data_IF_255738925578
#
_entry.id   IF_255738925578
#
_cell.length_a   1.000
_cell.length_b   1.000
_cell.length_c   1.000
_cell.angle_alpha   90.00
_cell.angle_beta   90.00
_cell.angle_gamma   90.00
#
_symmetry.space_group_name_H-M   'P 1'
#
loop_
_entity.id
_entity.type
_entity.pdbx_description
1 polymer ?
#
# COMPACT_ATOMS: atom_id res chain seq x y z
N UNK A 1 33.75 -5.37 16.45
CA UNK A 1 33.26 -5.24 14.45
C UNK A 1 32.01 -4.12 14.73
N UNK A 2 31.85 -3.71 14.17
CA UNK A 2 31.11 -2.31 13.60
C UNK A 2 29.57 -3.15 13.19
N UNK A 3 28.60 -2.70 13.72
CA UNK A 3 27.32 -3.08 13.25
C UNK A 3 27.15 -2.88 11.75
N UNK A 4 26.63 -3.48 10.81
CA UNK A 4 26.17 -3.25 9.70
C UNK A 4 24.99 -3.14 9.87
N UNK A 5 24.48 -1.81 9.31
CA UNK A 5 22.58 -1.31 8.97
C UNK A 5 22.40 -0.99 7.82
N UNK A 6 21.32 -1.95 6.79
CA UNK A 6 20.99 -1.84 5.70
C UNK A 6 19.68 -1.06 5.58
N UNK A 7 19.63 -0.33 4.84
CA UNK A 7 17.86 0.37 4.48
C UNK A 7 17.49 0.48 3.16
N UNK A 8 16.34 0.20 3.17
CA UNK A 8 15.55 0.43 1.96
C UNK A 8 15.21 1.64 1.99
N UNK A 9 15.05 2.52 0.84
CA UNK A 9 14.87 3.94 0.75
C UNK A 9 14.41 4.06 -0.28
N UNK A 10 13.27 4.70 -0.75
CA UNK A 10 12.06 4.78 -1.81
C UNK A 10 11.99 6.63 -1.72
N UNK A 11 10.60 6.76 -2.05
CA UNK A 11 10.10 8.34 -2.44
C UNK A 11 9.80 9.00 -1.14
N UNK A 12 9.62 7.72 -0.30
CA UNK A 12 8.69 8.82 1.31
C UNK A 12 10.08 8.71 2.00
N UNK A 13 10.92 10.17 2.70
CA UNK A 13 11.84 10.21 3.30
C UNK A 13 11.89 9.52 4.26
N UNK A 14 11.27 9.16 4.98
CA UNK A 14 10.96 8.67 6.54
C UNK A 14 12.30 7.81 6.79
N UNK A 15 12.56 6.52 6.35
CA UNK A 15 13.75 6.13 5.89
C UNK A 15 14.77 6.38 6.00
N UNK A 16 15.08 7.29 4.71
CA UNK A 16 16.52 8.50 4.89
C UNK A 16 16.69 9.13 6.11
N UNK A 17 15.65 9.89 6.71
CA UNK A 17 15.57 10.28 7.76
C UNK A 17 15.87 10.02 9.19
N UNK A 18 15.67 8.85 8.88
CA UNK A 18 15.87 7.57 10.57
C UNK A 18 17.26 7.58 10.35
N UNK A 19 18.18 7.36 9.17
CA UNK A 19 19.38 6.80 8.54
C UNK A 19 20.48 8.29 9.02
N UNK A 20 19.48 9.46 8.48
CA UNK A 20 20.80 10.71 9.11
C UNK A 20 20.47 10.75 10.54
N UNK A 21 19.44 10.28 11.30
CA UNK A 21 19.86 10.53 12.59
C UNK A 21 20.07 9.93 13.18
N UNK A 22 20.57 8.23 12.77
CA UNK A 22 21.07 7.47 13.39
C UNK A 22 22.67 7.81 13.40
N UNK A 23 22.99 8.32 11.98
CA UNK A 23 24.39 8.55 12.02
C UNK A 23 25.00 9.72 12.87
N UNK A 24 23.99 10.23 13.39
CA UNK A 24 24.70 11.62 14.06
C UNK A 24 24.99 10.46 15.77
N UNK A 25 24.25 9.42 16.03
CA UNK A 25 24.94 9.03 17.25
C UNK A 25 25.34 7.70 17.25
N UNK A 26 25.42 6.93 16.27
CA UNK A 26 25.80 5.58 15.96
C UNK A 26 27.13 5.71 14.79
N UNK A 27 28.21 5.25 15.51
CA UNK A 27 29.30 5.42 14.42
C UNK A 27 29.28 3.74 13.99
N UNK A 28 28.39 3.42 12.93
CA UNK A 28 28.09 1.72 12.24
C UNK A 28 27.98 2.30 10.84
N UNK A 29 28.83 1.44 9.88
CA UNK A 29 28.47 0.99 8.68
C UNK A 29 27.06 1.12 7.74
N UNK A 30 26.77 1.93 7.25
CA UNK A 30 25.64 1.74 6.41
C UNK A 30 25.42 1.85 5.04
N UNK A 31 24.39 0.93 4.28
CA UNK A 31 24.25 0.49 3.17
C UNK A 31 22.63 0.59 2.67
N UNK A 32 22.46 0.79 1.44
CA UNK A 32 20.77 1.47 0.89
C UNK A 32 21.01 0.68 -0.07
N UNK A 33 19.66 0.15 -0.05
CA UNK A 33 18.87 -0.33 -1.62
C UNK A 33 18.12 1.14 -2.04
N UNK A 34 18.09 1.64 -2.94
CA UNK A 34 17.30 2.75 -3.12
C UNK A 34 16.32 2.56 -4.82
N UNK A 35 15.16 2.35 -4.31
CA UNK A 35 14.15 2.26 -5.02
C UNK A 35 13.42 3.60 -5.29
N UNK A 36 13.25 4.42 -6.05
CA UNK A 36 13.15 5.77 -6.44
C UNK A 36 13.09 6.01 -8.01
N UNK A 37 12.38 7.26 -8.57
CA UNK A 37 12.59 7.70 -9.96
C UNK A 37 13.66 8.11 -10.44
N UNK A 38 14.26 8.51 -11.84
CA UNK A 38 15.39 9.11 -12.24
C UNK A 38 15.52 10.47 -11.74
N UNK A 39 14.20 10.79 -11.56
CA UNK A 39 14.27 12.15 -10.92
C UNK A 39 14.92 12.67 -9.55
N UNK A 40 14.20 11.69 -8.65
CA UNK A 40 14.80 11.53 -6.74
C UNK A 40 15.96 10.78 -6.88
N UNK A 41 16.76 10.14 -7.95
CA UNK A 41 17.92 9.14 -8.17
C UNK A 41 18.82 9.98 -7.77
N UNK A 42 18.85 11.40 -8.65
CA UNK A 42 20.10 12.34 -8.82
C UNK A 42 20.10 13.10 -7.29
N UNK A 43 18.87 13.00 -6.94
CA UNK A 43 19.33 13.11 -5.09
C UNK A 43 20.16 12.20 -3.93
N UNK A 44 19.56 11.23 -4.63
CA UNK A 44 20.87 10.19 -3.76
C UNK A 44 22.17 10.08 -4.30
N UNK A 45 22.81 10.25 -5.40
CA UNK A 45 23.83 10.24 -6.14
C UNK A 45 24.28 11.80 -5.64
N UNK A 46 23.96 12.52 -5.15
CA UNK A 46 24.68 14.01 -5.24
C UNK A 46 24.24 14.44 -3.75
N UNK A 47 24.06 13.52 -2.55
CA UNK A 47 23.63 14.08 -1.39
C UNK A 47 24.85 13.41 -0.18
N UNK A 48 24.90 14.74 0.43
CA UNK A 48 25.93 14.56 1.85
C UNK A 48 25.82 14.42 3.35
N UNK A 49 24.31 14.53 3.22
CA UNK A 49 24.18 14.60 4.84
C UNK A 49 23.80 13.04 4.93
N UNK A 50 24.36 11.98 4.36
CA UNK A 50 24.33 10.43 5.01
C UNK A 50 25.20 9.91 4.10
N UNK A 51 26.37 9.38 4.71
CA UNK A 51 27.93 8.50 4.30
C UNK A 51 27.06 7.26 4.31
N UNK A 52 26.32 6.62 3.17
CA UNK A 52 26.61 5.26 2.82
C UNK A 52 28.05 4.38 2.73
N UNK A 53 28.27 3.78 2.67
CA UNK A 53 29.15 2.70 2.28
C UNK A 53 28.96 2.17 0.60
N UNK A 54 27.90 1.55 0.50
CA UNK A 54 27.36 1.35 -1.32
C UNK A 54 26.00 1.27 -1.48
N UNK A 55 25.86 1.99 -2.18
CA UNK A 55 24.25 2.13 -2.72
C UNK A 55 23.82 1.69 -3.86
N UNK A 56 22.77 1.20 -4.00
CA UNK A 56 22.57 0.27 -4.97
C UNK A 56 20.76 0.85 -5.44
N UNK A 57 20.70 0.64 -6.49
CA UNK A 57 19.43 1.51 -7.48
C UNK A 57 19.30 0.63 -8.09
N UNK A 58 17.82 -0.05 -7.50
CA UNK A 58 16.87 -0.99 -7.83
C UNK A 58 16.60 -1.04 -9.52
N UNK A 59 16.36 -0.13 -9.94
CA UNK A 59 15.86 0.16 -11.28
C UNK A 59 17.18 -0.23 -11.90
N UNK A 60 18.69 0.00 -11.90
CA UNK A 60 19.75 -0.03 -12.53
C UNK A 60 19.59 -1.36 -12.52
N UNK A 61 19.35 -2.50 -12.01
CA UNK A 61 20.02 -3.75 -12.39
C UNK A 61 18.58 -4.20 -13.06
N UNK A 62 17.51 -4.07 -12.23
CA UNK A 62 16.37 -4.20 -13.19
C UNK A 62 16.24 -3.88 -14.46
N UNK A 63 16.65 -3.10 -15.36
CA UNK A 63 17.08 -2.81 -16.76
C UNK A 63 18.29 -3.28 -17.59
N UNK A 64 19.10 -3.92 -16.43
CA UNK A 64 19.76 -5.06 -17.13
C UNK A 64 19.38 -5.81 -17.87
N UNK A 65 20.32 -6.76 -19.12
CA UNK A 65 20.03 -7.96 -19.67
C UNK A 65 20.81 -8.90 -18.54
N UNK A 66 19.72 -10.12 -18.28
CA UNK A 66 20.09 -11.54 -17.84
C UNK A 66 20.14 -12.38 -18.86
N UNK A 67 21.21 -13.31 -18.73
CA UNK A 67 20.36 -15.01 -19.22
C UNK A 67 19.94 -15.30 -18.18
N UNK A 68 18.49 -15.73 -17.53
CA UNK A 68 17.42 -16.39 -17.19
C UNK A 68 17.76 -17.84 -17.25
N UNK A 69 18.01 -18.51 -16.38
CA UNK A 69 17.98 -19.81 -15.58
C UNK A 69 16.39 -20.43 -15.44
N UNK A 70 16.18 -21.48 -16.11
CA UNK A 70 14.83 -21.69 -15.84
C UNK A 70 14.39 -22.44 -14.47
N UNK A 71 15.64 -23.08 -13.96
CA UNK A 71 15.31 -23.56 -12.29
C UNK A 71 15.89 -22.57 -11.15
N UNK A 72 16.08 -21.34 -11.89
CA UNK A 72 16.41 -20.32 -10.56
C UNK A 72 15.56 -20.12 -9.57
N UNK A 73 14.59 -19.69 -10.16
CA UNK A 73 12.90 -19.31 -9.30
C UNK A 73 12.74 -20.10 -8.14
N UNK A 74 12.29 -21.63 -9.00
CA UNK A 74 12.30 -23.01 -8.15
C UNK A 74 13.07 -23.10 -6.84
N UNK A 75 14.69 -23.08 -7.60
CA UNK A 75 15.99 -23.02 -6.06
C UNK A 75 15.56 -22.05 -5.19
N UNK A 76 15.09 -21.07 -5.73
CA UNK A 76 15.31 -19.95 -4.83
C UNK A 76 13.58 -20.23 -3.51
N UNK A 77 12.94 -20.50 -4.23
CA UNK A 77 11.65 -20.75 -3.65
C UNK A 77 11.13 -22.09 -2.29
N UNK A 78 12.03 -22.81 -2.93
CA UNK A 78 12.79 -23.62 -1.98
C UNK A 78 13.59 -23.91 -0.92
N UNK A 79 14.67 -23.14 -1.47
CA UNK A 79 15.95 -21.98 -0.50
C UNK A 79 15.16 -21.75 0.76
N UNK A 80 14.38 -20.60 0.66
CA UNK A 80 13.85 -19.35 1.69
C UNK A 80 12.29 -19.69 2.09
N UNK A 81 11.67 -20.81 1.27
CA UNK A 81 10.48 -21.05 1.57
C UNK A 81 9.32 -19.56 1.59
N UNK A 82 9.43 -19.39 0.07
CA UNK A 82 8.78 -17.60 -0.28
C UNK A 82 7.92 -18.20 -1.45
N UNK A 83 6.99 -17.92 -1.86
CA UNK A 83 6.19 -17.97 -2.62
C UNK A 83 6.12 -17.11 -3.31
N UNK A 84 7.05 -17.04 -5.01
CA UNK A 84 7.29 -15.74 -5.75
C UNK A 84 5.78 -15.62 -6.18
N UNK A 85 5.09 -16.82 -6.64
CA UNK A 85 4.13 -16.20 -7.81
C UNK A 85 2.82 -16.21 -7.19
N UNK A 86 2.84 -16.56 -5.39
CA UNK A 86 1.51 -15.97 -4.84
C UNK A 86 1.99 -14.21 -4.66
N UNK A 87 3.04 -13.59 -4.56
CA UNK A 87 3.42 -12.37 -4.73
C UNK A 87 3.46 -11.47 -5.76
N UNK A 88 3.60 -12.49 -7.08
CA UNK A 88 3.55 -11.74 -8.22
C UNK A 88 2.02 -11.37 -9.04
N UNK A 89 0.85 -12.57 -8.20
CA UNK A 89 -0.56 -12.34 -8.57
C UNK A 89 -1.30 -11.47 -8.11
N UNK A 90 -0.17 -10.80 -6.83
CA UNK A 90 -1.12 -9.99 -5.82
C UNK A 90 -0.34 -8.27 -5.86
N UNK A 91 0.57 -8.44 -7.25
CA UNK A 91 1.69 -6.81 -7.43
C UNK A 91 0.72 -6.32 -8.02
N UNK A 92 0.47 -4.92 -7.19
CA UNK A 92 -0.39 -3.84 -8.29
C UNK A 92 0.16 -3.62 -9.36
N UNK A 93 1.31 -4.33 -9.91
CA UNK A 93 1.84 -3.86 -11.32
C UNK A 93 1.63 -4.50 -11.79
N UNK A 94 1.79 -5.28 -11.94
CA UNK A 94 1.61 -6.92 -12.84
C UNK A 94 0.17 -6.83 -13.38
N UNK A 95 -0.63 -6.85 -11.98
CA UNK A 95 -2.29 -6.79 -12.56
C UNK A 95 -2.81 -5.89 -12.98
N UNK A 96 -3.91 -5.66 -13.73
CA UNK A 96 -4.57 -4.68 -15.19
C UNK A 96 -5.08 -3.88 -14.27
N UNK A 97 -5.38 -3.91 -12.82
CA UNK A 97 -6.43 -3.64 -12.39
C UNK A 97 -5.45 -2.03 -12.33
N UNK A 98 -4.43 -1.89 -11.78
CA UNK A 98 -3.17 -0.94 -11.30
C UNK A 98 -2.27 -0.44 -12.46
N UNK A 99 -2.18 -1.08 -13.60
CA UNK A 99 -0.95 -0.79 -14.78
C UNK A 99 -2.13 -1.20 -15.79
N UNK A 100 -2.82 -0.54 -15.81
CA UNK A 100 -3.87 -0.19 -17.47
C UNK A 100 -2.74 0.15 -18.87
N UNK A 101 -1.37 0.19 -18.45
CA UNK A 101 -0.74 0.39 -19.49
C UNK A 101 -0.20 -0.24 -20.32
N UNK A 102 0.36 -1.34 -19.90
CA UNK A 102 1.32 -1.72 -19.95
C UNK A 102 1.14 -3.60 -19.21
N UNK A 103 0.60 -4.88 -19.87
CA UNK A 103 0.56 -5.67 -19.70
C UNK A 103 1.31 -6.85 -19.59
N UNK A 104 2.13 -7.88 -18.53
CA UNK A 104 3.15 -8.12 -18.73
C UNK A 104 2.70 -9.48 -18.38
N UNK A 105 3.99 -10.20 -19.75
CA UNK A 105 3.90 -11.75 -19.90
C UNK A 105 4.21 -12.22 -18.62
N UNK A 106 4.01 -13.89 -18.51
CA UNK A 106 4.37 -14.51 -17.46
C UNK A 106 5.93 -14.48 -17.65
N UNK A 107 6.06 -14.86 -18.86
CA UNK A 107 8.06 -14.61 -18.90
C UNK A 107 8.77 -13.32 -18.20
N UNK A 108 7.83 -12.39 -18.84
CA UNK A 108 8.77 -10.92 -18.32
C UNK A 108 8.32 -10.69 -16.67
N UNK A 109 7.88 -11.14 -16.34
CA UNK A 109 7.25 -11.31 -14.90
C UNK A 109 8.35 -11.84 -14.14
N UNK A 110 8.57 -13.48 -14.92
CA UNK A 110 9.19 -14.52 -14.12
C UNK A 110 10.70 -13.59 -14.26
N UNK A 111 11.35 -13.13 -15.18
CA UNK A 111 12.27 -12.68 -15.85
C UNK A 111 12.33 -11.47 -14.94
N UNK A 112 11.81 -10.47 -13.99
CA UNK A 112 11.99 -9.56 -13.21
C UNK A 112 11.58 -10.07 -11.69
N UNK A 113 11.25 -11.13 -11.47
CA UNK A 113 11.62 -11.72 -10.35
C UNK A 113 12.68 -12.73 -10.18
N UNK A 114 13.03 -12.91 -11.09
CA UNK A 114 14.85 -13.64 -11.24
C UNK A 114 15.22 -11.80 -10.46
N UNK A 115 15.36 -10.95 -11.51
CA UNK A 115 16.72 -10.04 -11.26
C UNK A 115 16.60 -9.16 -10.10
N UNK A 116 15.16 -9.37 -9.22
CA UNK A 116 15.08 -9.02 -7.87
C UNK A 116 15.90 -10.10 -6.82
N UNK A 117 15.56 -10.87 -7.31
CA UNK A 117 15.88 -12.71 -6.34
C UNK A 117 17.47 -12.61 -6.53
N UNK A 118 18.24 -12.16 -7.58
CA UNK A 118 19.53 -12.24 -7.64
C UNK A 118 20.25 -11.04 -7.11
N UNK A 119 19.56 -9.57 -7.13
CA UNK A 119 19.94 -8.42 -6.34
C UNK A 119 20.12 -8.89 -5.09
N UNK A 120 19.01 -8.70 -4.43
CA UNK A 120 18.49 -9.04 -3.20
C UNK A 120 19.90 -10.08 -2.44
N UNK A 121 19.74 -11.44 -3.01
CA UNK A 121 20.78 -12.47 -2.59
C UNK A 121 21.97 -11.95 -2.44
N UNK A 122 22.64 -11.15 -3.81
CA UNK A 122 24.13 -10.83 -3.50
C UNK A 122 23.87 -9.85 -2.58
N UNK A 123 23.32 -8.43 -2.75
CA UNK A 123 23.55 -7.31 -1.46
C UNK A 123 23.53 -8.05 0.45
N UNK A 124 22.39 -8.72 0.44
CA UNK A 124 22.90 -9.77 1.68
C UNK A 124 23.71 -10.55 1.53
N UNK A 125 24.15 -11.36 0.82
CA UNK A 125 25.36 -11.99 0.99
C UNK A 125 27.09 -10.68 1.17
N UNK A 126 26.81 -9.98 0.31
CA UNK A 126 28.06 -9.18 0.79
C UNK A 126 28.09 -8.16 1.63
N UNK A 127 27.15 -7.45 2.23
CA UNK A 127 26.72 -6.87 3.30
C UNK A 127 26.27 -7.65 4.58
N UNK A 128 26.11 -8.69 4.49
CA UNK A 128 25.56 -9.36 5.68
C UNK A 128 25.00 -8.23 6.89
N UNK A 129 24.22 -7.86 6.67
CA UNK A 129 23.85 -6.39 7.58
C UNK A 129 23.32 -7.33 8.76
N UNK A 130 23.34 -6.66 10.09
CA UNK A 130 22.84 -7.26 11.10
C UNK A 130 21.54 -6.41 11.74
N UNK A 131 21.18 -5.29 10.62
CA UNK A 131 19.92 -4.99 10.98
C UNK A 131 19.54 -4.36 9.55
N UNK A 132 18.39 -4.35 9.43
CA UNK A 132 17.20 -4.40 7.99
C UNK A 132 16.51 -2.73 8.64
N UNK A 133 16.80 -1.98 8.46
CA UNK A 133 16.03 -0.68 9.11
C UNK A 133 14.60 -0.47 7.86
N UNK A 134 13.63 0.07 7.96
CA UNK A 134 12.40 0.15 6.91
C UNK A 134 11.16 0.78 7.48
N UNK A 135 10.60 1.19 6.53
CA UNK A 135 9.00 1.81 7.14
C UNK A 135 7.98 0.85 6.52
N UNK A 136 7.14 0.26 6.83
CA UNK A 136 6.11 -0.47 6.38
C UNK A 136 6.03 -0.96 5.01
N UNK A 137 6.37 -2.38 4.45
CA UNK A 137 6.48 -2.83 2.92
C UNK A 137 4.78 -2.00 2.30
N UNK A 138 5.39 -1.87 1.12
CA UNK A 138 4.09 -1.40 0.50
C UNK A 138 3.52 -1.94 -1.01
N UNK A 139 4.75 -2.71 -1.53
CA UNK A 139 4.83 -2.71 -2.83
C UNK A 139 5.27 -4.25 -2.60
N UNK A 140 5.50 -4.91 -3.86
CA UNK A 140 5.91 -6.41 -3.78
C UNK A 140 7.69 -6.59 -3.69
N UNK A 141 8.59 -5.70 -4.57
CA UNK A 141 9.77 -5.76 -4.61
C UNK A 141 10.59 -5.63 -2.82
N UNK A 142 10.17 -4.03 -2.16
CA UNK A 142 9.85 -3.89 -1.34
C UNK A 142 9.69 -5.74 0.48
N UNK A 143 8.73 -5.92 0.23
CA UNK A 143 7.78 -6.85 0.52
C UNK A 143 9.27 -8.35 0.40
N UNK A 144 9.14 -8.63 -0.56
CA UNK A 144 10.13 -9.97 -0.92
C UNK A 144 11.36 -9.40 -0.28
N UNK A 145 11.97 -8.09 -0.26
CA UNK A 145 13.43 -8.12 0.33
C UNK A 145 13.27 -7.82 1.89
N UNK A 146 12.20 -7.77 2.63
CA UNK A 146 11.69 -7.85 3.88
C UNK A 146 11.53 -9.55 4.04
N UNK A 147 10.61 -10.37 3.44
CA UNK A 147 10.76 -11.59 3.74
C UNK A 147 12.12 -12.44 3.73
N UNK A 148 13.27 -12.36 2.59
CA UNK A 148 14.25 -12.75 2.36
C UNK A 148 14.92 -12.51 3.59
N UNK A 149 15.09 -10.91 4.12
CA UNK A 149 15.78 -10.37 5.57
C UNK A 149 15.02 -11.31 6.64
N UNK A 150 14.59 -11.74 6.42
CA UNK A 150 13.67 -12.63 8.01
C UNK A 150 14.00 -14.09 7.58
N UNK A 151 14.16 -14.49 6.55
CA UNK A 151 14.43 -15.99 6.41
C UNK A 151 16.07 -16.46 6.57
N UNK A 152 16.72 -15.16 6.48
CA UNK A 152 18.37 -14.98 6.65
C UNK A 152 18.87 -15.06 7.99
N UNK A 153 17.54 -14.66 8.95
CA UNK A 153 17.79 -14.36 10.26
C UNK A 153 18.21 -12.85 10.56
N UNK A 154 17.92 -11.85 9.33
CA UNK A 154 18.53 -10.87 9.82
C UNK A 154 17.48 -9.93 10.78
N UNK A 155 17.99 -8.85 11.56
CA UNK A 155 17.03 -8.05 12.46
C UNK A 155 16.45 -7.36 11.80
N UNK A 156 14.71 -7.33 11.54
CA UNK A 156 14.08 -6.04 11.26
C UNK A 156 13.80 -5.31 12.08
N UNK A 157 14.67 -4.20 11.48
CA UNK A 157 13.31 -2.67 12.46
C UNK A 157 13.00 -2.00 11.29
N UNK A 158 10.90 -2.06 11.71
CA UNK A 158 10.10 -1.38 10.97
C UNK A 158 9.65 -0.80 11.64
N UNK A 159 9.45 0.83 10.66
CA UNK A 159 8.62 1.81 11.31
C UNK A 159 7.23 1.83 10.72
N UNK A 160 6.38 1.13 11.71
CA UNK A 160 4.69 0.84 11.52
C UNK A 160 3.98 1.96 12.25
N UNK A 161 2.97 2.37 11.32
CA UNK A 161 1.32 3.34 11.72
C UNK A 161 0.88 2.72 12.67
N UNK A 162 0.71 2.96 13.92
CA UNK A 162 -0.47 2.70 14.99
C UNK A 162 -1.12 2.87 14.69
N UNK A 163 -1.81 3.70 13.48
CA UNK A 163 -3.16 4.03 12.72
C UNK A 163 -4.40 4.95 14.48
N UNK A 164 -3.26 5.10 15.22
CA UNK A 164 -3.90 6.09 16.13
C UNK A 164 -3.03 7.46 16.34
N UNK A 165 -3.91 8.56 15.79
CA UNK A 165 -3.45 9.77 16.04
C UNK A 165 -1.80 9.62 15.71
N UNK A 166 -1.00 10.17 15.75
CA UNK A 166 0.48 10.51 15.13
C UNK A 166 1.41 9.20 16.16
N UNK A 167 0.99 8.38 16.31
CA UNK A 167 1.63 7.28 17.08
C UNK A 167 2.09 6.47 15.85
N UNK A 168 3.49 5.67 16.14
CA UNK A 168 4.35 4.67 15.37
C UNK A 168 4.68 3.70 16.19
N UNK A 169 5.32 2.33 15.60
CA UNK A 169 5.85 1.21 16.37
C UNK A 169 7.23 0.75 15.81
N UNK A 170 8.07 0.32 16.26
CA UNK A 170 8.79 -0.56 15.75
C UNK A 170 8.82 -2.20 15.71
N UNK A 171 9.09 -2.47 14.48
CA UNK A 171 8.14 -4.16 15.20
C UNK A 171 9.39 -5.07 13.83
N UNK A 172 9.63 -6.33 13.65
CA UNK A 172 10.25 -7.08 12.93
C UNK A 172 9.01 -7.45 12.14
N UNK A 173 7.98 -7.21 12.49
CA UNK A 173 6.53 -7.97 11.96
C UNK A 173 5.92 -6.80 11.22
N UNK A 174 5.21 -6.56 10.13
CA UNK A 174 4.44 -5.80 9.92
C UNK A 174 2.64 -5.80 10.37
N UNK A 175 2.48 -6.61 10.81
CA UNK A 175 0.95 -7.36 11.61
C UNK A 175 0.81 -7.00 12.93
N UNK A 176 2.15 -7.33 13.49
CA UNK A 176 2.17 -7.66 15.54
C UNK A 176 3.34 -7.04 15.47
N UNK A 177 2.93 -6.07 17.40
CA UNK A 177 4.18 -5.73 18.10
C UNK A 177 4.93 -6.81 18.23
N UNK A 178 6.53 -6.85 17.99
CA UNK A 178 7.03 -7.66 18.68
C UNK A 178 7.17 -7.53 20.32
N UNK A 179 7.43 -8.76 20.89
CA UNK A 179 6.94 -9.11 22.57
C UNK A 179 5.96 -8.69 22.97
N UNK A 180 4.66 -8.69 22.38
CA UNK A 180 3.75 -7.87 22.53
C UNK A 180 3.25 -8.78 23.79
N UNK A 181 3.03 -9.98 24.19
CA UNK A 181 3.07 -10.49 25.50
C UNK A 181 3.62 -9.66 26.40
N UNK A 182 4.81 -9.60 26.31
CA UNK A 182 5.83 -9.10 27.25
C UNK A 182 5.63 -8.07 28.03
N UNK A 183 5.28 -6.85 26.90
CA UNK A 183 4.97 -5.36 26.91
C UNK A 183 3.62 -5.27 27.46
N UNK A 184 2.38 -6.66 27.17
CA UNK A 184 1.65 -6.48 27.37
C UNK A 184 1.48 -6.58 29.21
N UNK A 185 1.76 -7.37 29.47
CA UNK A 185 2.08 -8.50 31.28
C UNK A 185 2.48 -7.10 31.73
N UNK A 186 3.90 -6.44 31.21
CA UNK A 186 4.40 -5.64 32.14
C UNK A 186 3.72 -4.10 32.26
N UNK A 187 2.31 -4.04 31.75
CA UNK A 187 1.98 -2.60 31.61
C UNK A 187 1.04 -2.71 33.08
N UNK A 188 1.37 -1.17 33.74
CA UNK A 188 0.30 -0.95 34.55
C UNK A 188 -1.08 -0.20 33.38
N UNK A 189 -1.78 -0.71 34.07
CA UNK A 189 -3.49 -0.54 33.80
C UNK A 189 -3.52 1.01 34.00
N UNK A 190 -3.69 1.95 33.22
CA UNK A 190 -4.32 2.95 33.22
C UNK A 190 -6.03 3.35 33.41
N UNK A 191 -6.13 3.72 34.58
CA UNK A 191 -7.75 3.90 34.45
C UNK A 191 -8.26 4.74 33.14
N UNK A 192 -8.70 3.96 31.80
CA UNK A 192 -9.15 4.40 31.29
C UNK A 192 -10.72 3.65 31.11
N UNK A 193 -11.60 4.96 31.47
CA UNK A 193 -13.18 4.08 30.90
C UNK A 193 -13.32 4.32 29.94
N UNK A 194 -14.40 3.65 29.71
CA UNK A 194 -15.07 3.49 28.33
C UNK A 194 -15.34 4.93 27.54
N UNK A 195 -15.75 5.77 28.74
CA UNK A 195 -16.15 7.07 28.11
C UNK A 195 -14.85 7.76 27.63
N UNK A 196 -13.70 7.59 28.70
CA UNK A 196 -12.59 8.49 27.95
C UNK A 196 -11.93 7.61 26.72
N UNK A 197 -12.07 6.03 26.00
CA UNK A 197 -12.02 6.03 25.07
C UNK A 197 -12.66 5.81 24.13
N UNK A 198 -14.02 6.39 24.23
CA UNK A 198 -15.16 6.91 23.40
C UNK A 198 -14.83 8.72 23.17
N UNK A 199 -14.58 9.71 23.84
CA UNK A 199 -14.41 10.67 23.94
C UNK A 199 -13.11 10.94 22.85
N UNK A 200 -12.10 10.17 23.39
CA UNK A 200 -10.80 9.90 22.51
C UNK A 200 -11.14 9.70 20.98
N UNK A 201 -12.27 8.48 20.43
CA UNK A 201 -12.51 8.75 18.97
C UNK A 201 -13.38 9.73 18.81
N UNK A 202 -14.08 9.81 19.59
CA UNK A 202 -15.03 11.23 19.06
C UNK A 202 -14.37 13.21 18.72
N UNK A 203 -12.52 12.77 19.04
CA UNK A 203 -12.01 13.66 18.88
C UNK A 203 -12.13 14.53 17.33
N UNK A 204 -12.77 15.66 17.23
CA UNK A 204 -13.36 16.17 16.27
C UNK A 204 -12.23 16.51 15.17
N UNK A 205 -11.32 15.75 15.59
CA UNK A 205 -9.96 15.38 14.58
C UNK A 205 -10.01 14.53 13.29
N UNK A 206 -10.20 13.53 13.27
CA UNK A 206 -10.76 12.65 12.70
C UNK A 206 -12.03 13.06 11.38
N UNK A 207 -12.63 13.67 12.12
CA UNK A 207 -14.13 14.02 11.00
C UNK A 207 -13.92 15.41 10.38
N UNK A 208 -13.04 16.39 10.80
CA UNK A 208 -12.39 17.44 10.00
C UNK A 208 -11.43 17.06 8.88
N UNK A 209 -10.63 16.05 9.26
CA UNK A 209 -9.83 15.05 8.28
C UNK A 209 -10.50 14.55 7.23
N UNK A 210 -11.19 13.67 7.26
CA UNK A 210 -12.02 13.33 6.26
C UNK A 210 -12.78 14.14 5.11
N UNK A 211 -13.40 15.18 5.89
CA UNK A 211 -14.22 16.44 5.24
C UNK A 211 -12.95 16.92 4.53
N UNK A 212 -12.25 17.79 5.09
CA UNK A 212 -11.05 18.41 4.31
C UNK A 212 -10.59 17.22 2.99
N UNK A 213 -10.81 16.23 3.09
CA UNK A 213 -9.67 15.14 2.47
C UNK A 213 -11.10 15.27 1.29
N UNK A 214 -12.10 15.28 1.56
CA UNK A 214 -13.34 15.42 0.23
C UNK A 214 -13.40 16.43 -0.55
N UNK A 215 -13.08 17.76 0.97
CA UNK A 215 -12.84 19.11 -0.44
C UNK A 215 -11.88 19.30 -0.81
N UNK A 216 -10.71 19.07 -0.60
CA UNK A 216 -9.58 19.26 -0.93
C UNK A 216 -9.53 18.65 -2.44
N UNK A 217 -9.80 17.40 -2.71
CA UNK A 217 -9.94 16.65 -4.09
C UNK A 217 -11.17 17.25 -4.95
N UNK A 218 -11.65 18.08 -4.85
CA UNK A 218 -12.52 19.11 -5.48
C UNK A 218 -11.87 19.33 -6.72
N UNK A 219 -11.45 18.86 -7.37
CA UNK A 219 -10.51 18.91 -8.74
C UNK A 219 -11.11 19.73 -9.63
N UNK A 220 -10.52 21.00 -9.58
CA UNK A 220 -10.64 22.40 -10.14
C UNK A 220 -10.34 21.97 -11.30
N UNK A 221 -11.10 22.51 -12.53
CA UNK A 221 -10.86 22.00 -14.31
C UNK A 221 -9.30 23.10 -14.35
N UNK A 222 -9.12 23.73 -13.64
CA UNK A 222 -7.48 24.63 -13.46
C UNK A 222 -7.18 23.76 -12.81
N UNK A 223 -6.77 23.28 -11.68
CA UNK A 223 -5.50 22.32 -11.57
C UNK A 223 -5.47 21.04 -12.88
N UNK A 224 -6.67 20.39 -13.07
CA UNK A 224 -6.31 18.93 -14.00
C UNK A 224 -5.65 19.94 -15.42
N UNK A 225 -5.72 21.53 -15.80
CA UNK A 225 -5.34 21.58 -17.32
C UNK A 225 -3.66 22.01 -16.48
N UNK A 226 -3.49 22.83 -15.78
CA UNK A 226 -2.13 22.85 -15.15
C UNK A 226 -1.53 21.28 -14.63
N UNK A 227 -2.02 20.36 -14.15
CA UNK A 227 -1.78 18.77 -14.25
C UNK A 227 -1.04 18.62 -16.09
N UNK A 228 -1.70 18.37 -16.91
CA UNK A 228 -1.92 17.78 -18.09
C UNK A 228 -0.67 19.12 -18.61
N UNK A 229 -0.62 20.53 -18.61
CA UNK A 229 0.36 21.04 -18.96
C UNK A 229 1.44 20.55 -17.93
N UNK A 230 1.90 20.16 -17.01
CA UNK A 230 2.98 19.91 -16.25
C UNK A 230 3.37 18.43 -16.93
N UNK A 231 2.44 17.68 -17.50
CA UNK A 231 2.78 16.52 -17.68
C UNK A 231 3.17 16.15 -19.42
N UNK A 232 2.98 16.96 -20.30
CA UNK A 232 2.93 17.00 -21.42
C UNK A 232 4.50 17.99 -21.92
N UNK A 233 4.85 19.12 -21.33
CA UNK A 233 5.63 19.95 -21.20
C UNK A 233 7.32 19.46 -20.60
N UNK A 234 6.87 19.41 -19.02
CA UNK A 234 7.52 19.54 -17.92
C UNK A 234 7.88 18.42 -17.37
N UNK A 235 7.07 16.97 -17.51
CA UNK A 235 7.45 16.26 -17.49
C UNK A 235 8.44 15.28 -17.86
N UNK A 236 9.69 14.58 -17.29
CA UNK A 236 10.44 13.78 -17.83
C UNK A 236 10.00 12.38 -18.13
N UNK A 237 10.12 11.73 -19.06
CA UNK A 237 9.85 10.14 -19.34
C UNK A 237 10.45 9.46 -19.25
N UNK A 238 11.99 9.88 -18.79
CA UNK A 238 13.27 8.67 -19.01
C UNK A 238 12.72 7.30 -17.96
N UNK A 239 11.35 7.49 -17.30
CA UNK A 239 11.16 6.70 -16.51
C UNK A 239 10.64 5.28 -17.16
N UNK A 240 9.93 5.67 -17.97
CA UNK A 240 9.33 4.82 -19.25
C UNK A 240 10.41 3.49 -19.55
N UNK A 241 11.52 3.85 -20.14
CA UNK A 241 12.54 3.11 -20.34
C UNK A 241 13.56 2.32 -19.65
N UNK A 242 13.62 2.91 -18.39
CA UNK A 242 14.45 2.68 -17.19
C UNK A 242 13.15 1.87 -16.29
N UNK A 243 12.50 2.28 -16.03
CA UNK A 243 11.71 1.52 -14.89
C UNK A 243 10.58 0.81 -15.22
N UNK A 244 10.37 -0.57 -14.86
CA UNK A 244 9.33 -1.69 -15.60
C UNK A 244 7.80 -1.00 -15.35
N UNK A 245 7.82 -0.69 -13.87
CA UNK A 245 6.73 0.16 -13.30
C UNK A 245 5.91 1.32 -14.00
N UNK A 246 7.00 1.91 -14.87
CA UNK A 246 6.41 2.56 -15.86
C UNK A 246 6.17 2.57 -17.92
N UNK A 247 6.31 0.72 -17.46
CA UNK A 247 6.30 0.81 -19.31
C UNK A 247 5.01 1.40 -19.82
N UNK A 248 4.65 1.54 -21.18
CA UNK A 248 3.78 1.76 -21.85
C UNK A 248 3.29 3.33 -21.26
N UNK A 249 3.69 3.96 -20.56
CA UNK A 249 3.08 5.15 -19.99
C UNK A 249 3.58 6.48 -20.71
N UNK A 250 3.34 6.51 -22.39
CA UNK A 250 3.41 7.56 -22.92
C UNK A 250 2.64 8.63 -22.48
N UNK A 251 3.10 10.10 -22.45
CA UNK A 251 2.52 10.90 -22.14
C UNK A 251 1.20 11.19 -22.66
N UNK A 252 0.66 11.21 -23.91
CA UNK A 252 -0.59 11.08 -24.35
C UNK A 252 -1.66 10.12 -24.09
N UNK A 253 -0.45 8.78 -23.70
CA UNK A 253 -1.97 7.87 -23.72
C UNK A 253 -2.17 7.90 -21.91
N UNK A 254 -1.56 8.30 -20.97
CA UNK A 254 -1.51 8.67 -19.51
C UNK A 254 -2.94 10.20 -19.52
N UNK A 255 -2.26 10.92 -21.13
CA UNK A 255 -3.50 12.17 -20.68
C UNK A 255 -5.17 11.39 -21.25
N UNK A 256 -4.91 10.60 -22.31
CA UNK A 256 -6.31 9.81 -22.86
C UNK A 256 -6.99 9.01 -21.51
N UNK A 257 -6.27 8.44 -21.14
CA UNK A 257 -6.82 7.69 -19.83
C UNK A 257 -6.98 8.41 -18.78
N UNK A 258 -6.54 9.35 -18.10
CA UNK A 258 -7.17 9.76 -17.53
C UNK A 258 -8.04 11.02 -17.97
N UNK A 259 -8.58 11.22 -19.06
CA UNK A 259 -10.08 11.57 -19.71
C UNK A 259 -10.61 10.73 -19.22
N UNK A 260 -10.67 9.91 -19.92
CA UNK A 260 -11.68 8.66 -19.76
C UNK A 260 -11.85 8.28 -17.97
N UNK A 261 -11.11 7.86 -17.33
CA UNK A 261 -11.33 7.92 -15.90
C UNK A 261 -12.03 8.66 -15.21
N UNK A 262 -11.69 9.44 -15.94
CA UNK A 262 -12.69 11.30 -15.28
C UNK A 262 -13.87 10.91 -15.64
N UNK A 263 -13.91 10.37 -16.71
CA UNK A 263 -15.49 10.39 -17.57
C UNK A 263 -16.49 8.98 -16.54
N UNK A 264 -15.94 7.90 -16.45
CA UNK A 264 -15.77 6.99 -15.76
C UNK A 264 -16.29 7.15 -14.05
N UNK A 265 -15.66 7.78 -13.38
CA UNK A 265 -15.64 8.19 -12.10
C UNK A 265 -16.64 9.16 -12.19
N UNK A 266 -16.99 10.36 -12.37
CA UNK A 266 -18.09 10.75 -12.75
C UNK A 266 -19.56 9.89 -12.99
N UNK A 267 -19.47 8.88 -13.78
CA UNK A 267 -20.54 8.25 -13.96
C UNK A 267 -20.99 7.80 -13.05
N UNK A 268 -19.69 6.80 -12.49
CA UNK A 268 -19.88 5.95 -11.36
C UNK A 268 -20.42 6.73 -9.86
N UNK A 269 -19.83 8.19 -9.55
CA UNK A 269 -20.05 9.02 -8.84
C UNK A 269 -21.87 9.34 -8.63
N UNK A 270 -21.93 9.15 -9.95
CA UNK A 270 -23.32 9.71 -9.77
C UNK A 270 -24.10 8.69 -9.61
N UNK A 271 -23.81 7.45 -9.91
CA UNK A 271 -24.78 5.78 -9.85
C UNK A 271 -24.86 6.01 -8.14
N UNK A 272 -23.85 6.18 -7.74
CA UNK A 272 -23.30 5.74 -5.99
C UNK A 272 -24.26 7.02 -4.99
N UNK A 273 -24.34 8.41 -5.72
CA UNK A 273 -25.57 9.35 -5.41
C UNK A 273 -26.91 8.98 -5.39
N UNK A 274 -27.26 8.37 -5.88
CA UNK A 274 -28.58 8.10 -6.55
C UNK A 274 -29.18 6.94 -5.91
N UNK A 275 -27.81 6.05 -5.20
CA UNK A 275 -28.53 4.60 -4.90
C UNK A 275 -28.05 3.92 -3.92
N UNK A 276 -27.05 4.52 -3.05
CA UNK A 276 -26.89 4.28 -1.75
C UNK A 276 -27.21 5.39 -0.63
N UNK A 277 -27.40 4.61 0.67
CA UNK A 277 -27.98 5.44 1.18
C UNK A 277 -27.40 6.48 2.11
N UNK A 278 -27.72 7.37 2.04
CA UNK A 278 -27.51 8.94 3.20
C UNK A 278 -27.45 9.34 4.56
N UNK A 279 -28.48 8.07 4.93
CA UNK A 279 -29.09 8.12 6.39
C UNK A 279 -29.02 6.60 6.70
N UNK A 280 -28.98 6.46 8.05
CA UNK A 280 -29.14 4.58 8.37
C UNK A 280 -30.98 5.21 8.98
N UNK A 281 -31.57 4.57 7.97
CA UNK A 281 -33.75 4.74 8.68
C UNK A 281 -34.10 3.12 8.84
N UNK A 282 -33.29 1.99 9.25
CA UNK A 282 -33.70 0.86 9.46
C UNK A 282 -33.17 0.07 10.91
N UNK A 283 -34.76 0.19 11.42
CA UNK A 283 -34.79 -0.46 12.82
C UNK A 283 -34.13 -2.06 13.15
N UNK A 284 -33.92 -2.51 12.29
CA UNK A 284 -33.96 -3.93 12.40
C UNK A 284 -32.09 -3.47 12.52
N UNK A 285 -31.70 -5.06 13.23
CA UNK A 285 -30.17 -5.24 14.03
C UNK A 285 -29.19 -5.26 12.88
N UNK A 286 -28.57 -4.96 12.48
CA UNK A 286 -27.32 -4.85 11.29
C UNK A 286 -25.65 -5.24 11.88
N UNK A 287 -24.86 -5.69 11.26
CA UNK A 287 -23.89 -5.65 11.35
C UNK A 287 -23.14 -4.59 9.77
N UNK A 288 -22.08 -3.90 10.50
CA UNK A 288 -21.02 -2.63 9.27
C UNK A 288 -20.02 -3.64 9.01
N UNK A 289 -19.65 -3.56 8.12
CA UNK A 289 -18.75 -4.11 7.12
C UNK A 289 -18.14 -2.99 6.21
N UNK A 290 -17.19 -2.33 6.73
CA UNK A 290 -16.13 -1.29 5.85
C UNK A 290 -15.43 -1.67 5.00
N UNK A 291 -15.95 -1.69 3.85
CA UNK A 291 -14.78 -1.67 2.61
C UNK A 291 -13.33 -1.32 2.32
N UNK A 292 -12.30 -1.97 2.16
CA UNK A 292 -10.82 -1.09 2.43
C UNK A 292 -10.56 -0.65 0.59
N UNK A 293 -9.77 0.41 0.65
CA UNK A 293 -9.85 0.54 -0.47
C UNK A 293 -8.74 -0.36 -1.18
N UNK A 294 -9.14 -0.24 -2.50
CA UNK A 294 -8.80 -1.54 -3.50
C UNK A 294 -7.84 -0.41 -4.70
N UNK A 295 -6.80 -0.95 -5.43
CA UNK A 295 -5.83 -2.03 -4.48
C UNK A 295 -4.94 -1.25 -3.50
N UNK A 296 -4.78 -2.02 -2.78
CA UNK A 296 -4.09 -1.75 -1.30
C UNK A 296 -3.45 -2.97 -0.62
N UNK A 297 -2.11 -2.63 0.03
CA UNK A 297 -1.35 -3.89 1.08
C UNK A 297 -2.53 -4.63 1.49
N UNK A 298 -3.12 -3.86 2.33
CA UNK A 298 -3.67 -4.75 3.57
C UNK A 298 -4.45 -5.91 2.36
N UNK A 299 -5.23 -5.59 1.59
CA UNK A 299 -5.29 -6.58 0.88
C UNK A 299 -4.52 -7.57 -0.06
N UNK A 300 -3.86 -6.90 -0.67
CA UNK A 300 -2.86 -7.70 -1.39
C UNK A 300 -1.45 -8.62 -0.71
N UNK A 301 -1.23 -8.03 0.44
CA UNK A 301 -0.04 -8.90 0.90
C UNK A 301 -0.47 -9.48 2.54
N UNK A 302 -1.36 -8.57 3.28
CA UNK A 302 -1.86 -8.97 4.49
C UNK A 302 -2.63 -9.89 4.35
N UNK A 303 -3.66 -9.78 3.61
CA UNK A 303 -4.92 -11.23 3.66
C UNK A 303 -5.26 -11.04 1.96
N UNK A 304 -4.64 -11.64 1.13
CA UNK A 304 -4.65 -12.11 0.16
C UNK A 304 -5.98 -13.14 -0.54
N UNK A 305 -6.33 -13.47 0.49
CA UNK A 305 -7.77 -14.52 0.26
C UNK A 305 -8.75 -13.76 0.22
N UNK A 306 -8.57 -12.58 0.92
CA UNK A 306 -9.83 -11.35 0.97
C UNK A 306 -9.65 -10.06 -0.24
N UNK A 307 -8.88 -10.39 -1.20
CA UNK A 307 -8.88 -9.36 -2.30
C UNK A 307 -10.21 -9.22 -2.85
N UNK A 308 -10.92 -10.38 -2.87
CA UNK A 308 -12.23 -9.51 -3.49
C UNK A 308 -13.42 -9.44 -2.97
N UNK A 309 -13.00 -8.13 -2.58
CA UNK A 309 -14.31 -7.63 -1.05
C UNK A 309 -16.02 -8.27 -1.82
N UNK A 310 -16.18 -8.51 -2.76
CA UNK A 310 -18.11 -8.38 -3.24
C UNK A 310 -17.65 -9.70 -2.36
N UNK A 311 -16.76 -10.78 -3.24
CA UNK A 311 -17.16 -11.81 -2.38
C UNK A 311 -17.16 -12.22 -0.80
N UNK A 312 -16.67 -11.25 -0.43
CA UNK A 312 -16.60 -11.25 1.34
C UNK A 312 -18.09 -10.45 1.52
N UNK A 313 -17.92 -9.71 0.91
CA UNK A 313 -19.52 -9.16 1.26
C UNK A 313 -20.77 -10.60 1.32
N UNK A 314 -20.86 -10.92 -0.04
CA UNK A 314 -21.70 -11.86 -0.29
C UNK A 314 -21.40 -13.34 1.17
N UNK A 315 -20.19 -13.34 1.14
CA UNK A 315 -20.04 -14.79 2.17
C UNK A 315 -20.81 -14.25 3.37
N UNK A 316 -20.04 -13.15 3.83
CA UNK A 316 -20.57 -12.87 5.28
C UNK A 316 -21.99 -12.47 5.35
N UNK A 317 -23.13 -12.07 4.11
CA UNK A 317 -24.69 -11.69 3.99
C UNK A 317 -25.22 -13.14 4.21
N UNK A 318 -24.62 -14.46 3.94
CA UNK A 318 -24.73 -15.52 4.00
C UNK A 318 -24.89 -16.24 5.75
N UNK A 319 -24.19 -15.45 5.70
CA UNK A 319 -23.86 -16.29 7.40
C UNK A 319 -24.58 -15.48 8.11
N UNK A 320 -25.26 -14.23 7.74
CA UNK A 320 -25.98 -13.55 8.73
C UNK A 320 -27.11 -14.19 9.18
N UNK A 321 -27.54 -14.08 10.88
CA UNK A 321 -29.07 -14.87 11.11
C UNK A 321 -30.31 -13.85 9.63
N UNK A 322 -31.60 -14.33 9.84
CA UNK A 322 -32.23 -13.72 8.82
C UNK A 322 -33.29 -12.55 8.96
N UNK A 323 -32.87 -12.06 10.31
CA UNK A 323 -33.56 -11.12 10.86
C UNK A 323 -32.19 -9.65 10.92
N UNK A 324 -31.34 -9.83 10.54
CA UNK A 324 -29.94 -9.12 10.02
C UNK A 324 -29.64 -8.17 9.17
N UNK A 325 -29.01 -7.62 9.23
CA UNK A 325 -29.22 -6.34 7.66
C UNK A 325 -27.63 -6.67 7.92
N UNK A 326 -26.70 -6.51 6.61
CA UNK A 326 -25.12 -6.10 6.42
C UNK A 326 -25.07 -4.42 5.68
N UNK A 327 -24.84 -4.09 6.37
CA UNK A 327 -24.40 -2.18 6.14
C UNK A 327 -23.01 -2.11 5.57
N UNK A 328 -22.61 -2.11 4.28
CA UNK A 328 -21.41 -2.32 3.93
C UNK A 328 -21.46 -0.77 2.82
N UNK A 329 -20.36 -0.33 3.45
CA UNK A 329 -19.93 0.92 3.59
C UNK A 329 -18.72 1.28 2.79
N UNK A 330 -18.68 2.01 1.25
CA UNK A 330 -17.15 1.97 0.59
C UNK A 330 -16.80 3.35 1.00
N UNK A 331 -15.17 2.43 0.80
CA UNK A 331 -13.73 3.46 1.30
C UNK A 331 -13.84 4.93 0.66
N UNK A 332 -13.90 5.95 1.40
CA UNK A 332 -14.62 7.20 1.25
C UNK A 332 -13.57 7.89 -0.01
N UNK A 333 -11.95 7.43 0.26
CA UNK A 333 -10.73 7.63 -1.00
C UNK A 333 -11.13 6.57 -1.75
N UNK A 334 -11.79 5.89 -2.35
CA UNK A 334 -11.91 5.05 -2.91
C UNK A 334 -11.73 5.65 -5.05
N UNK A 335 -12.88 6.93 -4.63
CA UNK A 335 -13.14 7.37 -6.21
C UNK A 335 -12.06 8.65 -5.98
N UNK A 336 -11.24 8.99 -5.11
CA UNK A 336 -10.33 10.40 -5.15
C UNK A 336 -8.79 9.57 -5.21
N UNK A 337 -8.29 8.43 -4.66
CA UNK A 337 -7.09 7.91 -4.76
C UNK A 337 -7.43 6.60 -6.28
N UNK A 338 -8.37 6.05 -6.14
CA UNK A 338 -8.31 4.98 -7.24
C UNK A 338 -9.87 5.52 -8.05
N UNK A 339 -9.90 4.13 -8.69
CA UNK A 339 -11.76 4.51 -9.52
C UNK A 339 -12.48 3.95 -8.56
N UNK A 340 -13.83 3.84 -8.73
CA UNK A 340 -14.69 3.36 -7.92
C UNK A 340 -15.12 2.19 -8.59
N UNK A 341 -15.46 1.31 -7.93
CA UNK A 341 -15.95 -0.15 -8.44
C UNK A 341 -16.92 0.12 -9.35
N UNK A 342 -17.16 -0.89 -10.23
CA UNK A 342 -17.50 -0.91 -11.28
C UNK A 342 -19.24 -1.32 -11.09
N UNK A 343 -20.30 -0.75 -11.58
CA UNK A 343 -21.82 -0.39 -11.00
C UNK A 343 -22.36 -1.82 -11.01
N UNK A 344 -21.97 -2.49 -12.11
CA UNK A 344 -22.03 -4.25 -11.78
C UNK A 344 -22.32 -5.03 -10.55
N UNK A 345 -20.61 -4.16 -10.19
CA UNK A 345 -20.31 -4.69 -8.79
C UNK A 345 -22.17 -4.37 -7.79
N UNK A 346 -22.02 -3.27 -7.64
CA UNK A 346 -22.94 -2.39 -6.75
C UNK A 346 -24.02 -3.15 -7.05
N UNK A 347 -24.75 -3.08 -8.11
CA UNK A 347 -26.00 -3.83 -8.48
C UNK A 347 -25.93 -5.23 -7.94
N UNK A 348 -24.98 -5.87 -7.88
CA UNK A 348 -24.59 -7.12 -7.49
C UNK A 348 -24.94 -7.20 -5.79
N UNK A 349 -24.00 -6.65 -5.45
CA UNK A 349 -24.50 -6.35 -3.96
C UNK A 349 -26.07 -5.86 -3.11
N UNK A 350 -26.91 -4.83 -4.25
CA UNK A 350 -28.08 -4.17 -3.96
C UNK A 350 -28.96 -5.51 -4.15
N UNK A 351 -28.59 -6.56 -4.82
CA UNK A 351 -29.60 -7.92 -5.06
C UNK A 351 -29.80 -8.46 -4.07
N UNK A 352 -28.75 -8.52 -3.37
CA UNK A 352 -29.18 -9.18 -1.80
C UNK A 352 -29.96 -8.65 -1.02
N UNK A 353 -30.99 -9.10 -0.76
CA UNK A 353 -32.07 -8.24 0.67
C UNK A 353 -31.26 -7.94 1.81
N UNK A 354 -30.43 -8.43 2.00
CA UNK A 354 -29.64 -8.46 3.44
C UNK A 354 -28.99 -7.36 3.13
N UNK A 355 -28.33 -6.86 2.28
CA UNK A 355 -27.26 -5.99 1.83
C UNK A 355 -27.45 -4.40 2.06
N UNK A 356 -27.24 -3.37 2.49
CA UNK A 356 -27.46 -2.07 2.39
C UNK A 356 -26.34 -1.04 2.23
N UNK A 357 -26.05 -0.56 0.94
CA UNK A 357 -24.84 -0.03 0.51
C UNK A 357 -25.14 1.32 1.36
N UNK A 358 -24.46 1.61 2.03
CA UNK A 358 -24.05 2.96 2.88
C UNK A 358 -23.42 4.54 1.47
N UNK A 359 -23.60 5.24 1.82
CA UNK A 359 -23.01 6.34 0.84
C UNK A 359 -21.59 6.59 1.65
N UNK A 360 -20.71 6.91 0.81
CA UNK A 360 -18.80 7.10 1.56
C UNK A 360 -19.13 8.48 2.18
N UNK A 361 -19.69 9.44 1.78
CA UNK A 361 -19.82 10.85 2.73
C UNK A 361 -20.48 10.58 4.45
N UNK A 362 -21.34 9.25 4.34
CA UNK A 362 -21.41 8.97 6.02
C UNK A 362 -20.47 8.59 6.77
N UNK A 363 -20.39 9.20 8.11
CA UNK A 363 -19.55 9.29 8.92
C UNK A 363 -19.30 7.66 9.54
N UNK A 364 -18.28 6.92 9.29
CA UNK A 364 -18.24 5.22 9.95
C UNK A 364 -18.73 5.44 11.53
N UNK A 365 -18.13 6.55 12.31
CA UNK A 365 -18.46 6.66 13.87
C UNK A 365 -19.98 7.03 13.93
N UNK A 366 -20.67 7.39 13.33
CA UNK A 366 -22.40 7.10 13.28
C UNK A 366 -23.40 5.76 12.82
N UNK A 367 -22.21 5.38 12.36
CA UNK A 367 -22.81 3.74 11.81
C UNK A 367 -22.39 2.79 13.07
N UNK A 368 -21.67 3.04 13.46
CA UNK A 368 -20.80 2.37 14.49
C UNK A 368 -21.40 2.53 16.06
N UNK A 369 -22.13 3.54 15.89
CA UNK A 369 -23.12 4.05 17.25
C UNK A 369 -24.02 3.43 17.31
N UNK A 370 -24.98 3.24 15.85
CA UNK A 370 -26.30 2.21 16.02
C UNK A 370 -25.97 1.24 15.19
N UNK A 371 -24.78 0.39 15.64
CA UNK A 371 -24.71 -0.81 15.47
C UNK A 371 -24.75 -1.99 16.37
#
# INVERSE_FOLDING_TARGET
MSNRVLFWLDAEPTAFCIAYYLKKIHDTDFFTLVDVTNRQKSFFQSQKLVEFKKTWFYHDVMNQEIKSEPDYLKSFEEKYDIDLWQLAKNDRIFIDYYNTFYKFSDHEISEIMEKECRLFEEILDEVKPDFFITTQTAFRPHHLFYLLCKKKGIKVLMLNSANWGKHCYISGNYHKLDNFNELFANRKALPTTFNDIQNRLESKILSKKVSKFYQSHKNSKIKLMQAAFQLLILSDNSNEKTHYTYYGRKKLKVLLSEINNSIKRWYRKKYIDQNFLQEIIDDKPFIFLPLQQEPERSLLLSAPDYKNQIETVEYVSKCLPENFLLFVKEHPTQGSGRDWREISQYKALQNNPKVRLIHPSVPAAEIIKKS
#
